data_IF_023401799418
#
_entry.id   IF_023401799418
#
_cell.length_a   1.000
_cell.length_b   1.000
_cell.length_c   1.000
_cell.angle_alpha   90.00
_cell.angle_beta   90.00
_cell.angle_gamma   90.00
#
_symmetry.space_group_name_H-M   'P 1'
#
loop_
_entity.id
_entity.type
_entity.pdbx_description
1 polymer ?
#
# COMPACT_ATOMS: atom_id res chain seq x y z
N UNK A 1 7.67 -15.98 5.15
CA UNK A 1 7.09 -14.82 4.35
C UNK A 1 6.27 -13.96 4.72
N UNK A 2 5.76 -13.54 6.08
CA UNK A 2 5.42 -12.13 6.74
C UNK A 2 6.57 -11.21 6.83
N UNK A 3 7.62 -11.39 7.11
CA UNK A 3 9.23 -10.64 6.80
C UNK A 3 9.00 -9.77 5.46
N UNK A 4 8.50 -10.16 4.31
CA UNK A 4 8.27 -9.79 2.84
C UNK A 4 6.92 -8.58 3.01
N UNK A 5 6.34 -8.80 3.89
CA UNK A 5 4.41 -8.14 3.90
C UNK A 5 4.88 -7.07 4.34
N UNK A 6 6.01 -7.15 5.61
CA UNK A 6 5.93 -6.19 6.24
C UNK A 6 7.25 -4.76 6.08
N UNK A 7 7.98 -5.92 5.14
CA UNK A 7 9.18 -5.05 4.47
C UNK A 7 8.43 -4.32 3.24
N UNK A 8 7.52 -4.86 2.19
CA UNK A 8 6.40 -3.92 1.59
C UNK A 8 5.53 -3.48 1.82
N UNK A 9 4.91 -3.37 3.27
CA UNK A 9 4.31 -2.70 4.29
C UNK A 9 4.98 -1.46 4.72
N UNK A 10 6.15 -1.38 5.05
CA UNK A 10 7.09 -0.41 5.53
C UNK A 10 7.54 0.42 3.92
N UNK A 11 7.67 -0.01 2.50
CA UNK A 11 8.03 0.74 1.52
C UNK A 11 6.24 1.42 0.87
N UNK A 12 5.42 0.43 1.40
CA UNK A 12 4.29 1.14 0.75
C UNK A 12 3.41 2.08 1.96
N UNK A 13 3.77 2.26 3.31
CA UNK A 13 4.00 3.12 3.87
C UNK A 13 4.97 4.45 3.63
N UNK A 14 6.09 4.50 3.28
CA UNK A 14 6.74 5.28 2.90
C UNK A 14 6.30 5.94 1.96
N UNK A 15 5.76 5.12 0.66
CA UNK A 15 5.49 6.23 -0.46
C UNK A 15 4.20 6.95 0.00
N UNK A 16 3.91 6.68 0.65
CA UNK A 16 2.53 7.64 1.32
C UNK A 16 2.82 8.76 2.34
N UNK A 17 3.63 8.77 2.66
CA UNK A 17 4.37 9.73 3.68
C UNK A 17 4.64 11.30 2.31
N UNK A 18 4.46 10.90 1.12
CA UNK A 18 5.13 11.89 0.20
C UNK A 18 3.70 12.25 -0.15
N UNK A 19 2.74 11.77 0.39
CA UNK A 19 1.23 12.17 0.06
C UNK A 19 0.38 11.03 -0.11
N UNK A 20 -1.12 11.37 -0.66
CA UNK A 20 -2.23 10.25 -0.60
C UNK A 20 -1.83 9.67 -2.37
N UNK A 21 -2.09 8.42 -2.32
CA UNK A 21 -1.47 7.74 -3.83
C UNK A 21 -2.99 6.86 -3.93
N UNK A 22 -2.91 6.30 -5.11
CA UNK A 22 -4.01 5.47 -5.84
C UNK A 22 -3.79 4.34 -5.27
N UNK A 23 -4.24 2.96 -5.23
CA UNK A 23 -3.87 1.71 -4.85
C UNK A 23 -3.19 1.14 -6.13
N UNK A 24 -3.71 1.52 -7.02
CA UNK A 24 -3.10 1.26 -8.67
C UNK A 24 -1.87 1.99 -8.99
N UNK A 25 -1.46 3.00 -8.71
CA UNK A 25 -0.12 3.90 -8.65
C UNK A 25 0.68 2.84 -7.68
N UNK A 26 0.35 2.65 -6.34
CA UNK A 26 1.28 2.01 -5.75
C UNK A 26 1.67 0.68 -6.22
N UNK A 27 0.48 0.25 -6.58
CA UNK A 27 0.89 -1.43 -7.12
C UNK A 27 1.19 -1.55 -8.54
N UNK A 28 1.41 -0.53 -9.34
CA UNK A 28 2.31 -0.16 -10.42
C UNK A 28 3.81 0.15 -9.86
N UNK A 29 3.84 0.95 -8.68
CA UNK A 29 5.40 1.41 -8.35
C UNK A 29 6.16 0.46 -7.87
N UNK A 30 5.37 -0.45 -7.04
CA UNK A 30 6.42 -2.02 -6.27
C UNK A 30 5.91 -3.09 -7.66
N UNK A 31 5.28 -3.14 -8.46
CA UNK A 31 5.33 -4.13 -9.63
C UNK A 31 6.64 -3.62 -10.16
N UNK A 32 6.93 -2.52 -10.53
CA UNK A 32 8.49 -2.14 -10.95
C UNK A 32 9.52 -2.37 -10.42
N UNK A 33 9.49 -2.25 -8.45
CA UNK A 33 10.29 -2.90 -7.80
C UNK A 33 10.46 -4.27 -7.86
N UNK A 34 9.77 -5.03 -8.41
CA UNK A 34 9.87 -6.25 -8.63
C UNK A 34 8.82 -6.96 -7.76
N UNK A 35 8.31 -6.54 -7.28
CA UNK A 35 6.93 -7.32 -5.73
C UNK A 35 5.56 -7.46 -6.46
N UNK A 36 5.14 -8.62 -6.00
CA UNK A 36 4.17 -9.26 -6.54
C UNK A 36 3.08 -8.35 -6.02
N UNK A 37 1.45 -7.96 -6.88
CA UNK A 37 0.61 -7.38 -6.73
C UNK A 37 -0.27 -8.11 -5.42
N UNK A 38 -0.50 -9.47 -5.41
CA UNK A 38 -0.64 -9.61 -4.28
C UNK A 38 -0.04 -9.94 -2.91
N UNK A 39 1.23 -9.51 -2.72
CA UNK A 39 1.96 -8.86 -1.84
C UNK A 39 1.58 -7.58 -1.50
N UNK A 40 1.71 -6.82 -2.29
CA UNK A 40 1.32 -5.28 -2.12
C UNK A 40 -0.20 -5.41 -1.13
N UNK A 41 -1.16 -5.78 -2.00
CA UNK A 41 -2.30 -5.72 -1.29
C UNK A 41 -2.30 -6.23 -0.46
N UNK A 42 -1.77 -7.64 0.37
CA UNK A 42 -1.41 -8.07 1.91
C UNK A 42 -0.62 -7.17 2.50
N UNK A 43 0.11 -6.04 2.16
CA UNK A 43 1.06 -4.99 2.74
C UNK A 43 0.21 -3.83 3.04
N UNK A 44 -0.58 -3.47 2.40
CA UNK A 44 -1.80 -2.40 2.37
C UNK A 44 -2.77 -3.01 3.49
N UNK A 45 -3.24 -4.19 3.68
CA UNK A 45 -4.06 -5.08 4.44
C UNK A 45 -3.47 -4.98 5.88
N UNK A 46 -2.11 -5.31 5.99
CA UNK A 46 -1.21 -5.53 6.60
C UNK A 46 -1.27 -3.61 7.21
N UNK A 47 -1.10 -2.85 6.92
CA UNK A 47 -0.79 -1.55 7.70
C UNK A 47 -2.40 -0.76 8.38
N UNK A 48 -3.42 -1.40 7.25
CA UNK A 48 -4.65 -1.30 7.17
C UNK A 48 -5.15 -1.81 9.01
N UNK A 49 -4.67 -3.44 9.04
CA UNK A 49 -5.04 -4.09 10.37
C UNK A 49 -4.28 -3.04 11.81
N UNK A 50 -3.06 -3.01 11.13
CA UNK A 50 -2.54 -1.96 12.39
C UNK A 50 -2.80 -0.18 12.75
N UNK A 51 -3.87 -0.12 11.57
CA UNK A 51 -5.23 1.53 11.30
C UNK A 51 -3.70 2.49 11.07
N UNK A 52 -2.54 2.38 9.97
CA UNK A 52 -1.74 2.93 9.82
C UNK A 52 -1.83 3.97 8.87
N UNK A 53 -2.84 3.01 8.41
CA UNK A 53 -3.52 4.00 6.43
C UNK A 53 -5.34 3.86 6.86
N UNK A 54 -5.52 4.76 5.87
CA UNK A 54 -7.15 4.91 5.29
C UNK A 54 -7.00 4.61 4.22
N UNK A 55 -8.01 3.96 4.04
CA UNK A 55 -8.30 3.27 2.50
C UNK A 55 -10.03 4.16 1.94
N UNK A 56 -10.25 5.19 1.28
CA UNK A 56 -10.89 5.68 0.47
C UNK A 56 -11.28 5.06 -0.33
N UNK A 57 -12.66 5.14 -1.19
CA UNK A 57 -13.05 4.69 -1.90
C UNK A 57 -14.07 5.68 -2.99
N UNK A 58 -13.25 6.57 -3.93
CA UNK A 58 -13.75 7.91 -4.09
C UNK A 58 -13.75 7.72 -6.22
N UNK A 59 -15.06 7.82 -6.43
CA UNK A 59 -15.11 7.35 -7.64
C UNK A 59 -14.84 5.98 -8.44
N UNK A 60 -14.87 5.14 -7.85
CA UNK A 60 -14.59 4.01 -8.44
C UNK A 60 -12.68 3.67 -8.25
N UNK A 61 -12.28 4.48 -7.47
CA UNK A 61 -10.68 4.53 -7.28
C UNK A 61 -10.81 4.66 -5.58
N UNK A 62 -9.37 3.51 -5.03
CA UNK A 62 -9.07 3.14 -4.02
C UNK A 62 -8.04 4.16 -3.63
N UNK A 63 -8.27 5.22 -3.02
CA UNK A 63 -7.46 6.47 -2.48
C UNK A 63 -6.56 5.88 -0.95
N UNK A 64 -5.69 5.83 -1.06
CA UNK A 64 -4.65 5.50 0.72
C UNK A 64 -4.16 6.41 1.03
N UNK A 65 -4.44 6.90 1.97
CA UNK A 65 -3.46 8.03 2.60
C UNK A 65 -3.03 7.35 3.98
N UNK A 66 -2.03 7.84 4.63
CA UNK A 66 -1.71 8.01 5.88
C UNK A 66 -2.49 8.82 7.22
N UNK A 67 -2.60 7.63 8.01
CA UNK A 67 -4.04 8.57 8.70
C UNK A 67 -3.02 9.49 9.47
#
# INVERSE_FOLDING_TARGET
>A
MWAKIGETAGRVYHLLEEGEKNLSSLTKILRREGHNTNLVIMAIGWLAREDKINVIKDHGKWIIRLK
#
